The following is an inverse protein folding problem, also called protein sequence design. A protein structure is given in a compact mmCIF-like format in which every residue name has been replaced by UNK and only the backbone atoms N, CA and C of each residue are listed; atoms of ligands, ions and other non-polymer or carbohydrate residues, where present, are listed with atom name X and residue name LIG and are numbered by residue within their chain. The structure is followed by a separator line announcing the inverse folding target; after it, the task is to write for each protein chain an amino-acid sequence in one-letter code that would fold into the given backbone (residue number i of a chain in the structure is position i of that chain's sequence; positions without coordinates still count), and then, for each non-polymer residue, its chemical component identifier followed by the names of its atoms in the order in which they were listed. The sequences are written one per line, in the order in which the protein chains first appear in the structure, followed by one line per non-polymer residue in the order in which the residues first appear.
data_IF_893796860170
#
_entry.id   IF_893796860170
#
_cell.length_a   1.000
_cell.length_b   1.000
_cell.length_c   1.000
_cell.angle_alpha   90.00
_cell.angle_beta   90.00
_cell.angle_gamma   90.00
#
_symmetry.space_group_name_H-M   'P 1'
#
loop_
_entity.id
_entity.type
_entity.pdbx_description
1 polymer ?
#
# COMPACT_ATOMS: atom_id res chain seq x y z
N UNK A 1 25.20 0.12 -1.45
CA UNK A 1 24.13 0.75 -1.07
C UNK A 1 23.43 1.94 -2.10
N UNK A 2 22.32 2.17 -2.27
CA UNK A 2 21.44 3.02 -3.35
C UNK A 2 21.54 4.44 -3.29
N UNK A 3 22.15 5.06 -1.98
CA UNK A 3 22.22 6.45 -2.01
C UNK A 3 20.66 6.69 -1.11
N UNK A 4 19.97 5.79 -1.79
CA UNK A 4 18.26 6.30 -1.28
C UNK A 4 18.45 6.23 0.66
N UNK A 5 17.18 7.60 1.24
CA UNK A 5 17.10 7.39 2.47
C UNK A 5 16.68 6.49 3.14
N UNK A 6 17.11 6.39 4.24
CA UNK A 6 15.96 5.40 4.82
C UNK A 6 14.34 5.53 4.68
N UNK A 7 13.93 6.69 4.90
CA UNK A 7 12.56 7.03 4.32
C UNK A 7 11.81 6.50 3.49
N UNK A 8 13.12 7.04 2.41
CA UNK A 8 12.82 6.23 0.87
C UNK A 8 12.46 4.78 0.69
N UNK A 9 13.24 4.20 1.38
CA UNK A 9 13.38 2.73 1.15
C UNK A 9 12.09 1.84 2.26
N UNK A 10 11.67 2.86 3.12
CA UNK A 10 10.47 2.04 3.41
C UNK A 10 9.20 2.36 3.23
N UNK A 11 9.98 3.98 2.39
CA UNK A 11 7.80 3.99 1.64
C UNK A 11 8.31 3.00 0.80
N UNK A 12 9.37 2.95 -0.33
CA UNK A 12 9.25 1.60 -1.21
C UNK A 12 9.01 0.53 -0.86
N UNK A 13 9.12 -0.33 0.03
CA UNK A 13 8.90 -1.40 0.60
C UNK A 13 7.26 -1.51 1.12
N UNK A 14 6.73 -0.32 1.68
CA UNK A 14 5.40 -0.04 1.60
C UNK A 14 4.34 0.01 0.52
N UNK A 15 5.01 0.58 -0.42
CA UNK A 15 4.15 0.43 -1.64
C UNK A 15 4.30 -1.06 -2.13
N UNK A 16 5.09 -2.14 -2.35
CA UNK A 16 5.19 -3.14 -2.90
C UNK A 16 4.18 -4.01 -1.94
N UNK A 17 4.29 -4.11 -0.88
CA UNK A 17 3.45 -4.47 0.08
C UNK A 17 2.37 -4.01 -0.12
N UNK A 18 1.91 -2.98 -0.35
CA UNK A 18 0.70 -2.85 -0.62
C UNK A 18 -0.21 -3.27 -1.71
N UNK A 19 0.45 -3.15 -2.88
CA UNK A 19 0.40 -3.72 -4.38
C UNK A 19 -0.06 -5.18 -4.37
N UNK A 20 1.23 -5.50 -3.55
CA UNK A 20 0.91 -6.77 -3.33
C UNK A 20 0.02 -7.61 -3.14
N UNK A 21 -0.59 -7.06 -1.66
CA UNK A 21 -1.98 -7.33 -1.32
C UNK A 21 -3.19 -6.91 -1.76
N UNK A 22 -3.27 -5.88 -2.68
CA UNK A 22 -4.10 -5.44 -3.61
C UNK A 22 -4.21 -6.60 -4.58
N UNK A 23 -3.28 -6.80 -4.67
CA UNK A 23 -3.59 -7.84 -6.22
C UNK A 23 -3.71 -9.40 -5.52
N UNK A 24 -3.56 -9.37 -4.16
CA UNK A 24 -4.07 -10.68 -4.05
C UNK A 24 -5.47 -10.85 -3.69
N UNK A 25 -5.75 -9.51 -2.59
CA UNK A 25 -7.19 -9.44 -2.57
C UNK A 25 -8.02 -9.13 -3.44
N UNK A 26 -7.79 -8.68 -5.09
CA UNK A 26 -8.31 -8.60 -5.87
C UNK A 26 -9.15 -7.04 -5.54
N UNK A 27 -8.18 -6.24 -4.54
CA UNK A 27 -8.68 -4.83 -4.64
C UNK A 27 -9.36 -4.16 -3.42
N UNK A 28 -10.34 -6.20 -2.82
CA UNK A 28 -11.35 -5.64 -1.97
C UNK A 28 -10.17 -5.15 -0.58
N UNK A 29 -10.64 -3.80 -0.43
CA UNK A 29 -9.88 -2.98 0.08
C UNK A 29 -9.73 -3.32 2.26
N UNK A 30 -11.28 -3.91 2.44
CA UNK A 30 -11.43 -4.25 3.56
C UNK A 30 -10.46 -5.70 4.04
N UNK A 31 -10.24 -6.22 3.37
CA UNK A 31 -9.65 -7.55 3.61
C UNK A 31 -8.19 -6.86 3.59
N UNK A 32 -7.68 -6.12 2.80
CA UNK A 32 -6.16 -5.57 2.80
C UNK A 32 -5.87 -4.92 3.81
N UNK A 33 -6.60 -3.99 4.72
CA UNK A 33 -6.35 -3.07 5.57
C UNK A 33 -6.03 -4.09 6.56
N UNK A 34 -7.30 -5.27 6.97
CA UNK A 34 -7.33 -5.82 8.15
C UNK A 34 -5.76 -6.91 7.23
N UNK A 35 -5.55 -7.14 6.79
CA UNK A 35 -4.21 -8.08 6.58
C UNK A 35 -2.89 -7.06 6.91
N UNK A 36 -2.64 -6.18 6.68
CA UNK A 36 -1.61 -5.19 6.39
C UNK A 36 -2.19 -4.28 7.87
N UNK A 37 -2.97 -4.94 8.94
CA UNK A 37 -3.00 -4.32 10.51
C UNK A 37 -3.32 -2.61 10.53
N UNK A 38 -4.01 -1.98 9.25
CA UNK A 38 -4.26 -0.88 9.19
C UNK A 38 -6.31 -0.51 9.30
N UNK A 39 -6.38 0.56 9.29
CA UNK A 39 -7.65 1.00 9.22
C UNK A 39 -7.89 1.00 7.70
N UNK A 40 -9.37 1.19 7.13
CA UNK A 40 -9.73 1.26 6.31
C UNK A 40 -8.62 2.95 6.02
N UNK A 41 -9.43 4.17 6.78
CA UNK A 41 -9.09 5.12 6.71
C UNK A 41 -7.23 5.47 6.18
N UNK A 42 -7.09 4.54 7.27
CA UNK A 42 -4.90 4.59 6.90
C UNK A 42 -5.09 3.82 6.23
N UNK A 43 -5.23 2.80 4.71
CA UNK A 43 -5.39 2.70 3.85
C UNK A 43 -5.41 3.65 3.03
N UNK A 44 -6.55 3.93 2.98
CA UNK A 44 -6.73 5.18 1.88
C UNK A 44 -5.75 6.20 1.76
N UNK A 45 -5.02 6.45 3.27
CA UNK A 45 -4.16 7.41 2.76
C UNK A 45 -3.02 7.13 2.14
N UNK A 46 -3.09 6.15 2.77
CA UNK A 46 -1.64 5.81 2.11
C UNK A 46 -1.62 5.58 0.78
N UNK A 47 -2.72 4.79 0.10
CA UNK A 47 -3.56 5.23 -1.37
C UNK A 47 -2.93 6.08 -1.70
N UNK A 48 -3.86 7.41 -1.36
CA UNK A 48 -3.24 8.57 -2.12
C UNK A 48 -1.91 9.31 -1.99
N UNK A 49 -1.55 9.15 -0.21
CA UNK A 49 0.08 9.65 -0.41
C UNK A 49 0.88 8.78 -1.73
N UNK A 50 1.01 7.71 -2.10
CA UNK A 50 1.71 6.95 -3.08
C UNK A 50 1.05 6.84 -4.33
N UNK A 51 0.40 7.47 -4.76
CA UNK A 51 -1.03 8.30 -5.73
C UNK A 51 -0.88 5.93 -6.13
N UNK A 52 -1.14 5.12 -5.58
CA UNK A 52 -1.15 4.48 -6.13
C UNK A 52 -2.71 4.03 -6.43
N UNK A 53 -3.29 4.28 -8.06
CA UNK A 53 -4.34 3.38 -7.92
C UNK A 53 -5.37 2.04 -8.19
N UNK A 54 -6.28 2.51 -8.12
CA UNK A 54 -6.75 1.30 -7.93
C UNK A 54 -7.56 0.83 -9.45
N UNK A 55 -7.32 -0.49 -9.60
CA UNK A 55 -8.30 -0.90 -10.92
C UNK A 55 -10.21 -1.21 -10.09
N UNK A 56 -10.47 0.04 -10.93
CA UNK A 56 -12.07 -0.03 -10.86
C UNK A 56 -12.58 -0.58 -11.44
N UNK A 57 -13.13 -1.83 -11.68
CA UNK A 57 -13.97 -2.25 -13.12
C UNK A 57 -15.29 -2.01 -12.73
#
# INVERSE_FOLDING_TARGET
LTGASLKAQVEELEIKIIMEALEHFKNNLSKVARHLGLSRAGLYKKLERYQIALDSE
#
